data_IF_121752152066
#
_entry.id   IF_121752152066
#
_cell.length_a   1.000
_cell.length_b   1.000
_cell.length_c   1.000
_cell.angle_alpha   90.00
_cell.angle_beta   90.00
_cell.angle_gamma   90.00
#
_symmetry.space_group_name_H-M   'P 1'
#
loop_
_entity.id
_entity.type
_entity.pdbx_description
1 polymer ?
#
# COMPACT_ATOMS: atom_id res chain seq x y z
N UNK A 1 -17.62 -16.13 19.13
CA UNK A 1 -19.01 -15.69 19.07
C UNK A 1 -19.43 -14.63 19.65
N UNK A 2 -18.80 -14.43 21.05
CA UNK A 2 -19.07 -13.29 22.24
C UNK A 2 -18.29 -11.69 22.05
N UNK A 3 -17.12 -12.12 20.99
CA UNK A 3 -16.20 -11.55 21.22
C UNK A 3 -17.04 -10.40 19.32
N UNK A 4 -17.37 -11.29 18.36
CA UNK A 4 -18.76 -10.46 17.11
C UNK A 4 -19.83 -9.72 17.51
N UNK A 5 -20.52 -10.16 18.74
CA UNK A 5 -21.51 -9.66 18.84
C UNK A 5 -21.92 -7.95 19.80
N UNK A 6 -20.65 -7.23 20.29
CA UNK A 6 -20.37 -6.39 21.32
C UNK A 6 -19.92 -5.21 20.31
N UNK A 7 -19.29 -5.12 19.12
CA UNK A 7 -19.23 -3.56 18.59
C UNK A 7 -18.89 -4.28 17.07
N UNK A 8 -20.05 -3.29 16.34
CA UNK A 8 -19.61 -3.28 14.75
C UNK A 8 -18.56 -2.87 14.16
N UNK A 9 -17.41 -1.77 14.96
CA UNK A 9 -16.49 -1.46 14.91
C UNK A 9 -15.42 -2.85 14.56
N UNK A 10 -15.48 -3.68 15.52
CA UNK A 10 -14.83 -4.87 15.59
C UNK A 10 -15.22 -5.80 14.21
N UNK A 11 -15.80 -5.77 13.70
CA UNK A 11 -16.36 -6.41 12.77
C UNK A 11 -16.23 -5.89 11.79
N UNK A 12 -16.43 -4.62 11.32
CA UNK A 12 -15.57 -4.17 10.20
C UNK A 12 -14.06 -4.14 10.12
N UNK A 13 -13.07 -3.34 11.51
CA UNK A 13 -11.77 -4.27 11.18
C UNK A 13 -11.53 -5.46 11.19
N UNK A 14 -12.15 -6.32 11.65
CA UNK A 14 -11.25 -7.82 11.38
C UNK A 14 -11.87 -8.18 9.63
N UNK A 15 -13.32 -7.37 9.28
CA UNK A 15 -13.51 -8.20 8.11
C UNK A 15 -13.20 -7.11 6.78
N UNK A 16 -12.25 -5.98 7.25
CA UNK A 16 -11.21 -5.20 6.58
C UNK A 16 -10.01 -5.98 6.42
N UNK A 17 -9.30 -6.36 7.37
CA UNK A 17 -7.92 -7.22 7.54
C UNK A 17 -8.22 -7.99 6.34
N UNK A 18 -9.19 -8.97 6.39
CA UNK A 18 -9.79 -10.79 6.11
C UNK A 18 -9.64 -10.49 4.81
N UNK A 19 -10.53 -8.85 3.86
CA UNK A 19 -10.60 -9.04 2.69
C UNK A 19 -9.16 -8.70 2.34
N UNK A 20 -8.48 -7.54 2.76
CA UNK A 20 -6.69 -7.17 2.31
C UNK A 20 -6.48 -8.38 2.29
N UNK A 21 -6.01 -9.19 3.47
CA UNK A 21 -5.34 -10.26 3.36
C UNK A 21 -5.69 -11.57 2.44
N UNK A 22 -6.72 -11.60 1.50
CA UNK A 22 -7.31 -12.19 0.87
C UNK A 22 -7.25 -11.52 -0.48
N UNK A 23 -6.86 -10.15 -0.73
CA UNK A 23 -6.56 -9.35 -1.75
C UNK A 23 -5.29 -9.77 -2.21
N UNK A 24 -4.13 -10.06 -1.42
CA UNK A 24 -2.81 -10.53 -1.74
C UNK A 24 -2.68 -11.93 -1.85
N UNK A 25 -3.94 -12.72 -1.91
CA UNK A 25 -3.72 -13.98 -2.45
C UNK A 25 -4.00 -15.32 -1.35
N UNK A 26 -3.95 -14.62 -0.01
CA UNK A 26 -4.01 -15.47 1.45
C UNK A 26 -5.39 -15.17 1.41
N UNK A 27 -5.41 -16.82 1.86
CA UNK A 27 -6.68 -16.89 2.65
C UNK A 27 -6.25 -17.44 4.94
N UNK A 28 -6.65 -16.10 5.24
CA UNK A 28 -6.14 -16.35 6.71
C UNK A 28 -7.16 -17.58 7.65
N UNK A 29 -6.08 -17.90 8.46
CA UNK A 29 -7.02 -18.88 9.43
C UNK A 29 -6.99 -17.97 10.46
N UNK A 30 -8.07 -18.00 11.42
CA UNK A 30 -8.44 -17.44 12.04
C UNK A 30 -8.44 -17.77 13.75
N UNK A 31 -7.76 -18.36 14.42
CA UNK A 31 -8.00 -18.40 15.80
C UNK A 31 -8.22 -17.35 16.93
N UNK A 32 -8.98 -18.36 17.73
CA UNK A 32 -9.81 -17.68 19.00
C UNK A 32 -8.76 -16.29 19.58
N UNK A 33 -7.33 -16.76 19.55
CA UNK A 33 -6.14 -15.56 20.29
C UNK A 33 -5.85 -14.81 19.70
N UNK A 34 -6.18 -15.05 18.07
CA UNK A 34 -5.86 -13.97 17.14
C UNK A 34 -6.54 -12.78 16.86
N UNK A 35 -7.83 -12.59 17.60
CA UNK A 35 -8.69 -11.50 17.92
C UNK A 35 -8.83 -10.40 18.84
N UNK A 36 -7.84 -10.49 19.90
CA UNK A 36 -7.33 -9.72 20.51
C UNK A 36 -6.29 -8.54 19.73
N UNK A 37 -5.60 -9.47 19.02
CA UNK A 37 -4.37 -8.93 18.35
C UNK A 37 -5.13 -8.06 16.62
N UNK A 38 -6.39 -8.49 16.55
CA UNK A 38 -6.73 -7.88 15.19
C UNK A 38 -7.58 -7.08 15.73
N UNK A 39 -8.33 -7.11 16.75
CA UNK A 39 -9.23 -5.91 17.25
C UNK A 39 -8.03 -4.70 17.95
N UNK A 40 -6.74 -4.44 17.93
CA UNK A 40 -5.88 -3.91 17.80
C UNK A 40 -4.90 -3.08 16.99
N UNK A 41 -5.85 -3.60 15.57
CA UNK A 41 -4.98 -2.86 14.95
C UNK A 41 -5.50 -1.53 14.42
N UNK A 42 -4.29 -0.57 14.35
CA UNK A 42 -5.08 0.70 14.12
C UNK A 42 -5.97 0.92 12.72
N UNK A 43 -6.54 1.78 12.71
CA UNK A 43 -7.21 2.21 11.81
C UNK A 43 -6.68 2.82 10.66
N UNK A 44 -6.82 2.84 9.43
CA UNK A 44 -6.28 3.48 8.35
C UNK A 44 -6.13 4.86 8.39
N UNK A 45 -5.62 5.55 7.85
CA UNK A 45 -5.48 6.97 7.90
C UNK A 45 -6.11 7.76 6.76
N UNK A 46 -6.96 8.72 6.64
CA UNK A 46 -7.96 8.74 5.77
C UNK A 46 -7.13 8.79 4.10
N UNK A 47 -5.87 9.13 4.04
CA UNK A 47 -5.35 9.25 2.44
C UNK A 47 -5.19 7.84 2.09
N UNK A 48 -4.84 6.84 3.36
CA UNK A 48 -4.67 5.75 2.71
C UNK A 48 -6.12 4.86 2.47
N UNK A 49 -7.36 5.41 3.03
CA UNK A 49 -8.70 4.93 2.77
C UNK A 49 -8.83 5.17 1.39
N UNK A 50 -8.51 6.69 1.55
CA UNK A 50 -8.56 7.48 -0.37
C UNK A 50 -7.71 6.56 -1.07
N UNK A 51 -6.43 6.13 -1.28
CA UNK A 51 -5.82 5.32 -2.07
C UNK A 51 -6.82 4.19 -2.03
N UNK A 52 -7.18 3.22 -1.43
CA UNK A 52 -7.64 2.17 -1.52
C UNK A 52 -9.17 2.04 -2.23
N UNK A 53 -9.95 3.41 -2.35
CA UNK A 53 -10.84 3.38 -2.94
C UNK A 53 -10.25 4.07 -4.16
N UNK A 54 -9.39 4.64 -4.84
CA UNK A 54 -9.17 5.32 -6.04
C UNK A 54 -8.38 4.05 -6.96
N UNK A 55 -7.59 3.12 -6.50
CA UNK A 55 -7.22 1.58 -6.54
C UNK A 55 -8.05 0.76 -6.98
N UNK A 56 -9.17 0.63 -6.39
CA UNK A 56 -10.32 0.06 -6.91
C UNK A 56 -10.75 0.29 -7.88
N UNK A 57 -11.11 1.79 -8.05
CA UNK A 57 -11.96 2.40 -9.01
C UNK A 57 -10.88 2.00 -10.09
N UNK A 58 -10.03 2.02 -10.14
CA UNK A 58 -8.55 1.83 -11.16
C UNK A 58 -9.28 0.09 -11.97
N UNK A 59 -9.40 -0.43 -11.04
CA UNK A 59 -9.07 -2.00 -11.55
C UNK A 59 -10.70 -2.31 -12.01
N UNK A 60 -11.44 -1.61 -11.16
CA UNK A 60 -13.06 -1.50 -11.72
C UNK A 60 -13.74 -0.83 -12.41
N UNK A 61 -12.83 0.13 -13.32
CA UNK A 61 -13.26 1.89 -14.00
C UNK A 61 -14.72 2.14 -13.80
N UNK A 62 -15.66 1.67 -13.27
CA UNK A 62 -17.26 2.26 -12.21
C UNK A 62 -17.39 1.44 -11.05
N UNK A 63 -17.99 2.06 -10.07
CA UNK A 63 -18.78 1.73 -9.29
C UNK A 63 -20.55 2.18 -9.16
N UNK A 64 -21.12 1.54 -8.71
CA UNK A 64 -22.63 1.43 -8.64
C UNK A 64 -22.77 1.52 -7.03
N UNK A 65 -23.48 2.56 -6.47
CA UNK A 65 -23.63 2.60 -5.12
C UNK A 65 -24.98 3.00 -4.66
N UNK A 66 -26.01 1.31 -4.67
CA UNK A 66 -27.19 2.09 -4.06
C UNK A 66 -27.24 2.23 -2.74
N UNK A 67 -28.09 3.34 -3.34
CA UNK A 67 -28.89 3.93 -1.95
C UNK A 67 -29.64 3.37 -0.60
N UNK A 68 -30.37 2.21 -0.82
CA UNK A 68 -31.21 1.77 -0.03
C UNK A 68 -30.13 0.73 0.52
N UNK A 69 -29.14 -0.62 0.14
CA UNK A 69 -27.86 -1.14 0.62
C UNK A 69 -26.80 -0.53 0.44
N UNK A 70 -26.62 0.33 1.75
CA UNK A 70 -25.31 1.04 1.85
C UNK A 70 -24.51 -0.08 2.22
N UNK A 71 -24.10 -0.96 1.25
CA UNK A 71 -23.21 -2.21 1.48
C UNK A 71 -21.90 -1.77 2.26
N UNK A 72 -22.76 -2.34 3.52
CA UNK A 72 -21.25 -2.99 4.20
C UNK A 72 -19.96 -2.91 3.91
N UNK A 73 -20.56 -3.94 2.20
CA UNK A 73 -19.29 -4.23 1.36
C UNK A 73 -18.10 -3.08 0.96
N UNK A 74 -18.82 -1.89 0.78
CA UNK A 74 -17.83 -0.81 0.46
C UNK A 74 -17.40 -0.31 2.06
N UNK A 75 -17.51 -0.17 3.13
CA UNK A 75 -17.15 0.28 3.90
C UNK A 75 -15.60 -0.88 4.83
N UNK A 76 -15.94 -2.12 4.26
CA UNK A 76 -15.06 -3.11 4.86
C UNK A 76 -14.22 -2.85 3.67
N UNK A 77 -14.60 -3.01 2.24
CA UNK A 77 -13.19 -2.05 1.19
C UNK A 77 -12.75 -1.33 1.46
N UNK A 78 -12.76 -0.16 1.76
CA UNK A 78 -12.17 0.85 2.12
C UNK A 78 -11.54 1.34 3.74
N UNK A 79 -12.31 0.71 4.80
CA UNK A 79 -11.96 0.69 5.99
C UNK A 79 -12.18 1.71 6.86
N UNK A 80 -13.73 2.29 5.68
CA UNK A 80 -14.67 3.11 6.85
C UNK A 80 -15.69 2.72 7.20
N UNK A 81 -15.63 3.46 8.58
CA UNK A 81 -16.19 3.32 10.39
C UNK A 81 -17.52 3.89 9.32
N UNK A 82 -17.98 4.15 8.62
CA UNK A 82 -19.60 4.83 8.45
C UNK A 82 -19.83 5.07 7.14
N UNK A 83 -21.30 5.31 6.63
CA UNK A 83 -21.41 6.00 5.16
C UNK A 83 -21.17 7.36 5.30
N UNK A 84 -20.73 8.29 6.27
CA UNK A 84 -20.64 9.48 6.16
C UNK A 84 -19.27 9.52 5.63
N UNK A 85 -18.55 8.98 6.26
CA UNK A 85 -16.54 8.63 5.74
C UNK A 85 -16.87 8.29 4.61
N UNK A 86 -17.06 7.30 4.00
CA UNK A 86 -17.39 6.91 2.78
C UNK A 86 -17.88 7.81 2.04
N UNK A 87 -18.77 8.46 1.93
CA UNK A 87 -19.24 9.70 1.28
C UNK A 87 -18.62 11.14 1.14
N UNK A 88 -17.77 11.07 2.14
CA UNK A 88 -16.48 11.62 2.28
C UNK A 88 -15.67 12.21 1.38
N UNK A 89 -15.31 10.55 1.44
CA UNK A 89 -14.31 10.13 0.65
C UNK A 89 -14.05 10.32 -1.01
N UNK A 90 -15.65 9.88 -0.97
CA UNK A 90 -15.83 10.21 -2.63
C UNK A 90 -16.20 11.67 -3.26
N UNK A 91 -16.68 12.21 -2.30
CA UNK A 91 -17.06 13.74 -2.57
C UNK A 91 -15.67 14.44 -2.81
N UNK A 92 -14.97 14.10 -1.96
CA UNK A 92 -13.36 14.54 -2.27
C UNK A 92 -13.04 14.27 -3.16
N UNK A 93 -12.99 13.13 -4.15
CA UNK A 93 -12.15 12.05 -5.48
C UNK A 93 -13.54 13.15 -6.50
N UNK A 94 -14.35 13.13 -6.54
CA UNK A 94 -15.04 14.37 -7.08
C UNK A 94 -14.63 15.97 -7.42
N UNK A 95 -14.52 16.08 -6.37
CA UNK A 95 -13.56 17.48 -6.03
C UNK A 95 -12.36 17.74 -6.91
N UNK A 96 -11.32 16.82 -6.39
CA UNK A 96 -9.92 17.01 -6.95
C UNK A 96 -10.41 15.81 -8.41
N UNK A 97 -11.49 15.50 -9.14
CA UNK A 97 -11.29 15.30 -10.18
C UNK A 97 -10.70 13.87 -10.77
N UNK A 98 -10.90 13.45 -9.65
CA UNK A 98 -10.15 12.30 -9.97
C UNK A 98 -11.71 10.44 -9.90
N UNK A 99 -12.40 11.35 -9.26
CA UNK A 99 -13.79 10.28 -9.67
C UNK A 99 -14.93 11.20 -10.21
N UNK A 100 -15.74 11.00 -11.33
CA UNK A 100 -16.98 11.66 -11.60
C UNK A 100 -18.23 10.98 -11.47
N UNK A 101 -18.96 11.97 -11.34
CA UNK A 101 -20.38 11.41 -10.95
C UNK A 101 -21.13 10.96 -12.33
N UNK A 102 -21.14 10.12 -13.29
CA UNK A 102 -22.17 9.45 -14.02
C UNK A 102 -23.25 9.19 -14.04
N UNK A 103 -23.94 9.28 -13.26
CA UNK A 103 -25.12 9.11 -13.01
C UNK A 103 -25.60 9.48 -11.75
N UNK A 104 -27.17 10.01 -11.73
CA UNK A 104 -27.62 9.84 -10.08
C UNK A 104 -29.14 10.00 -9.87
N UNK A 105 -29.00 9.19 -9.13
CA UNK A 105 -31.22 8.54 -9.11
C UNK A 105 -30.82 8.99 -7.42
N UNK A 106 -32.16 8.57 -7.24
CA UNK A 106 -32.98 8.07 -6.04
C UNK A 106 -32.99 6.60 -5.40
N UNK A 107 -32.73 5.99 -6.50
CA UNK A 107 -31.82 4.35 -6.26
C UNK A 107 -30.66 4.42 -6.30
N UNK A 108 -29.87 4.82 -7.05
CA UNK A 108 -28.63 4.80 -6.72
C UNK A 108 -27.42 5.64 -7.69
N UNK A 109 -26.35 5.55 -7.39
CA UNK A 109 -25.58 6.98 -8.11
C UNK A 109 -24.31 5.49 -8.75
N UNK A 110 -23.85 6.37 -9.18
CA UNK A 110 -22.75 5.85 -10.44
C UNK A 110 -21.79 6.23 -10.51
N UNK A 111 -20.24 6.09 -10.12
CA UNK A 111 -19.00 6.93 -10.39
C UNK A 111 -18.36 6.23 -11.24
N UNK A 112 -17.41 7.18 -12.48
CA UNK A 112 -16.61 6.67 -12.87
C UNK A 112 -14.84 7.20 -12.28
N UNK A 113 -14.04 6.35 -12.87
CA UNK A 113 -12.88 7.12 -12.49
C UNK A 113 -12.26 8.10 -14.02
N UNK A 114 -11.90 9.25 -13.37
CA UNK A 114 -11.29 10.27 -14.68
C UNK A 114 -10.16 9.80 -15.06
N UNK A 115 -9.35 10.55 -16.03
CA UNK A 115 -7.76 10.44 -16.65
C UNK A 115 -7.29 10.77 -15.56
N UNK A 116 -7.59 11.75 -14.71
CA UNK A 116 -6.59 12.55 -13.31
C UNK A 116 -6.57 11.36 -12.45
N UNK A 117 -7.64 10.83 -12.43
CA UNK A 117 -8.13 9.80 -10.91
C UNK A 117 -7.09 8.83 -11.99
N UNK A 118 -6.96 8.38 -12.88
CA UNK A 118 -6.24 7.27 -12.98
C UNK A 118 -4.36 7.57 -13.04
N UNK A 119 -4.20 8.62 -13.71
CA UNK A 119 -3.05 8.95 -13.55
C UNK A 119 -2.39 9.35 -11.85
N UNK A 120 -3.31 9.56 -11.01
CA UNK A 120 -3.17 9.54 -9.63
C UNK A 120 -3.07 8.32 -8.91
N UNK A 121 -3.52 6.83 -9.58
CA UNK A 121 -3.15 5.86 -9.05
C UNK A 121 -2.02 5.35 -9.75
N UNK A 122 -1.42 5.45 -10.48
CA UNK A 122 -0.54 4.84 -11.49
C UNK A 122 1.05 6.00 -10.70
N UNK A 123 0.56 7.07 -10.42
CA UNK A 123 2.00 7.91 -9.30
C UNK A 123 1.90 7.30 -8.02
N UNK A 124 0.46 6.56 -7.74
CA UNK A 124 0.66 6.23 -6.29
C UNK A 124 2.09 5.15 -6.25
N UNK A 125 2.51 5.21 -5.51
CA UNK A 125 4.08 4.45 -4.44
C UNK A 125 5.08 4.71 -5.83
N UNK A 126 4.73 5.50 -6.43
CA UNK A 126 6.12 6.51 -6.96
C UNK A 126 6.49 7.92 -5.74
N UNK A 127 7.16 8.00 -5.04
CA UNK A 127 7.32 8.86 -4.26
C UNK A 127 8.23 9.73 -5.43
N UNK A 128 7.62 10.83 -6.15
CA UNK A 128 8.17 11.22 -7.65
C UNK A 128 8.97 12.56 -6.38
N UNK A 129 8.88 13.04 -5.44
CA UNK A 129 9.93 13.84 -4.74
C UNK A 129 10.36 13.09 -3.86
N UNK A 130 11.23 11.56 -4.49
CA UNK A 130 12.07 10.84 -3.80
C UNK A 130 13.35 11.33 -4.34
N UNK A 131 14.08 11.19 -3.71
CA UNK A 131 15.62 11.21 -4.47
C UNK A 131 16.66 10.19 -3.87
N UNK A 132 15.79 8.87 -3.69
CA UNK A 132 16.51 7.99 -3.28
C UNK A 132 16.14 6.45 -4.31
N UNK A 133 17.24 5.99 -4.34
CA UNK A 133 17.20 4.86 -5.01
C UNK A 133 17.70 3.32 -4.10
N UNK A 134 16.48 2.55 -3.95
CA UNK A 134 17.18 1.69 -3.18
C UNK A 134 17.52 0.50 -3.43
N UNK A 135 19.06 0.29 -2.98
CA UNK A 135 19.74 -1.05 -3.27
C UNK A 135 19.72 -2.35 -2.93
N UNK A 136 19.39 -2.82 -3.37
CA UNK A 136 18.80 -4.63 -2.95
C UNK A 136 20.29 -5.55 -3.79
N UNK A 137 21.16 -6.15 -2.62
CA UNK A 137 22.28 -6.84 -3.08
C UNK A 137 22.87 -7.66 -1.98
N UNK A 138 23.33 -8.57 -2.13
CA UNK A 138 24.11 -9.65 -0.87
C UNK A 138 25.12 -8.86 -0.41
N UNK A 139 24.88 -8.93 1.07
CA UNK A 139 26.27 -7.99 2.17
C UNK A 139 27.20 -8.88 1.79
N UNK A 140 27.66 -9.32 1.10
CA UNK A 140 29.52 -9.84 1.80
C UNK A 140 30.33 -8.63 1.27
N UNK A 141 31.66 -9.31 2.02
CA UNK A 141 32.52 -7.81 2.49
C UNK A 141 32.97 -7.12 0.86
N UNK A 142 32.98 -7.91 -0.13
CA UNK A 142 33.40 -7.94 -0.95
C UNK A 142 32.95 -6.79 -2.08
N UNK A 143 31.06 -7.19 -1.37
CA UNK A 143 30.10 -5.94 -2.23
C UNK A 143 29.72 -4.76 -1.56
N UNK A 144 30.53 -4.90 -0.20
CA UNK A 144 30.16 -3.66 0.58
C UNK A 144 31.10 -2.57 -0.01
N UNK A 145 32.32 -2.82 -0.17
CA UNK A 145 33.97 -2.56 0.10
C UNK A 145 34.00 -1.63 -1.21
N UNK A 146 33.85 -2.74 -2.42
CA UNK A 146 33.59 -2.50 -3.77
C UNK A 146 32.98 -1.97 -4.50
N UNK A 147 31.72 -2.85 -4.41
CA UNK A 147 30.44 -2.55 -5.24
C UNK A 147 29.64 -1.33 -4.81
N UNK A 148 29.28 -1.34 -3.12
CA UNK A 148 28.53 -0.62 -2.52
C UNK A 148 28.70 0.90 -3.20
N UNK A 149 29.87 1.64 -3.01
CA UNK A 149 30.42 2.59 -3.23
C UNK A 149 30.68 2.86 -4.71
N UNK A 150 30.92 2.14 -5.98
CA UNK A 150 30.84 1.99 -7.07
C UNK A 150 29.47 2.84 -7.77
N UNK A 151 28.57 1.92 -6.96
CA UNK A 151 26.85 2.21 -7.71
C UNK A 151 26.50 3.34 -7.09
N UNK A 152 26.57 3.68 -5.67
CA UNK A 152 26.38 5.26 -5.13
C UNK A 152 26.71 6.22 -6.00
N UNK A 153 28.04 5.90 -6.39
CA UNK A 153 28.91 7.24 -7.17
C UNK A 153 28.01 7.26 -8.63
N UNK A 154 27.95 6.43 -9.01
CA UNK A 154 27.37 5.62 -10.78
C UNK A 154 25.81 6.64 -10.40
N UNK A 155 25.01 6.41 -9.67
CA UNK A 155 23.83 6.81 -9.18
C UNK A 155 23.63 8.70 -9.14
N UNK A 156 24.63 8.96 -8.45
CA UNK A 156 25.10 10.16 -8.13
C UNK A 156 25.28 10.85 -9.41
N UNK A 157 26.24 10.32 -10.15
CA UNK A 157 27.41 11.32 -10.93
C UNK A 157 25.69 10.93 -12.72
N UNK A 158 25.05 10.07 -12.35
CA UNK A 158 23.92 9.80 -14.06
C UNK A 158 22.85 11.14 -13.43
N UNK A 159 22.79 10.86 -12.16
CA UNK A 159 21.59 12.22 -11.73
C UNK A 159 21.68 13.34 -11.61
N UNK A 160 23.19 13.63 -12.13
CA UNK A 160 23.99 14.68 -11.64
C UNK A 160 23.61 15.53 -10.61
N UNK A 161 24.19 14.50 -8.98
CA UNK A 161 23.43 14.81 -7.75
C UNK A 161 22.49 14.68 -7.02
N UNK A 162 21.33 14.53 -7.95
CA UNK A 162 20.07 14.66 -7.33
C UNK A 162 19.23 13.71 -6.92
N UNK A 163 19.86 12.34 -7.74
CA UNK A 163 19.85 10.97 -6.56
C UNK A 163 20.58 10.59 -5.62
N UNK A 164 20.09 9.58 -4.91
CA UNK A 164 21.15 9.06 -3.49
C UNK A 164 20.58 7.63 -3.53
N UNK A 165 21.41 6.59 -3.61
CA UNK A 165 21.32 5.53 -3.22
C UNK A 165 21.54 5.09 -2.01
N UNK A 166 20.30 4.13 -1.70
CA UNK A 166 20.40 4.31 -0.51
C UNK A 166 19.95 2.63 0.13
N UNK A 167 20.57 1.83 1.10
CA UNK A 167 20.73 0.62 1.77
C UNK A 167 20.34 0.33 3.41
N UNK A 168 19.61 -0.74 3.27
CA UNK A 168 19.42 -1.09 4.75
C UNK A 168 20.75 -1.30 5.69
N UNK A 169 21.11 -0.70 6.60
CA UNK A 169 22.42 -0.72 7.69
C UNK A 169 22.65 -1.59 8.25
N UNK A 170 23.58 -3.09 8.40
CA UNK A 170 23.20 -4.21 8.59
C UNK A 170 23.95 -3.77 10.04
N UNK A 171 23.43 -2.83 10.98
CA UNK A 171 24.11 -2.63 12.21
C UNK A 171 23.14 -2.36 13.28
N UNK A 172 21.94 -3.40 13.03
CA UNK A 172 20.75 -3.72 14.24
C UNK A 172 20.72 -5.32 14.29
N UNK A 173 21.63 -5.50 15.23
CA UNK A 173 21.40 -7.02 15.59
C UNK A 173 20.20 -7.38 16.27
N UNK A 174 19.14 -6.75 16.62
CA UNK A 174 18.25 -6.64 17.38
C UNK A 174 16.63 -6.63 16.43
N UNK A 175 16.30 -8.25 16.89
CA UNK A 175 14.70 -8.37 16.12
C UNK A 175 14.68 -8.54 14.57
N UNK A 176 14.23 -9.79 14.48
CA UNK A 176 14.40 -9.86 12.24
C UNK A 176 12.84 -9.18 12.32
N UNK A 177 11.77 -8.83 13.00
CA UNK A 177 10.43 -7.87 12.47
C UNK A 177 10.77 -6.81 12.24
N UNK A 178 11.60 -6.01 13.17
CA UNK A 178 12.17 -4.66 12.85
C UNK A 178 12.73 -4.07 11.20
N UNK A 179 13.67 -5.23 10.83
CA UNK A 179 14.55 -5.04 9.86
C UNK A 179 13.23 -4.78 8.53
N UNK A 180 12.47 -6.08 8.77
CA UNK A 180 10.87 -6.22 7.32
C UNK A 180 10.61 -4.64 7.10
N UNK A 181 10.01 -4.13 8.04
CA UNK A 181 9.29 -2.78 8.25
C UNK A 181 9.83 -1.72 8.02
N UNK A 182 11.48 -1.91 8.43
CA UNK A 182 12.45 -0.62 7.19
C UNK A 182 12.74 -0.71 6.17
N UNK A 183 12.76 -2.25 6.06
CA UNK A 183 13.47 -2.50 4.13
C UNK A 183 12.14 -2.41 3.81
N UNK A 184 10.70 -2.47 4.03
CA UNK A 184 9.04 -1.73 3.28
C UNK A 184 9.03 -1.01 3.11
N UNK A 185 9.75 -0.48 4.14
CA UNK A 185 9.42 1.19 4.53
C UNK A 185 10.80 2.04 3.46
N UNK A 186 11.75 1.44 3.28
CA UNK A 186 12.90 2.40 2.26
C UNK A 186 12.30 1.91 0.62
N UNK A 187 12.17 0.83 0.50
CA UNK A 187 11.97 0.49 -1.17
C UNK A 187 10.27 1.08 -1.45
N UNK A 188 10.08 1.50 -0.58
CA UNK A 188 7.79 2.16 -0.91
C UNK A 188 8.46 3.58 -0.54
N UNK A 189 9.26 4.22 -0.18
CA UNK A 189 10.14 5.89 0.15
C UNK A 189 10.79 5.77 -1.47
N UNK A 190 11.28 4.88 -2.02
CA UNK A 190 12.60 5.12 -2.82
C UNK A 190 11.60 5.27 -4.45
N UNK A 191 12.24 6.11 -5.29
CA UNK A 191 12.08 6.13 -6.76
C UNK A 191 12.16 5.49 -7.30
N UNK A 192 13.37 4.05 -7.52
CA UNK A 192 13.78 3.35 -8.06
C UNK A 192 14.42 1.75 -7.01
N UNK A 193 14.35 0.84 -7.36
CA UNK A 193 15.25 -0.07 -6.85
C UNK A 193 16.40 -0.72 -7.99
N UNK A 194 17.41 -0.54 -7.64
CA UNK A 194 18.81 -1.68 -8.21
C UNK A 194 18.95 -3.25 -7.96
N UNK A 195 18.17 -3.93 -8.03
CA UNK A 195 18.72 -5.61 -7.74
C UNK A 195 19.76 -5.95 -8.28
N UNK A 196 20.74 -6.56 -7.12
CA UNK A 196 21.89 -7.44 -7.82
C UNK A 196 21.74 -9.06 -7.43
N UNK A 197 21.52 -9.58 -8.06
CA UNK A 197 21.48 -10.95 -8.05
C UNK A 197 22.39 -12.15 -8.08
N UNK A 198 23.64 -11.13 -8.30
CA UNK A 198 24.96 -11.66 -8.04
C UNK A 198 25.05 -12.90 -6.83
N UNK A 199 25.28 -14.19 -6.34
CA UNK A 199 25.27 -14.95 -5.62
C UNK A 199 23.91 -15.62 -4.67
N UNK A 200 23.26 -15.35 -5.91
CA UNK A 200 21.58 -16.10 -5.91
C UNK A 200 20.73 -16.01 -4.64
N UNK A 201 21.12 -14.67 -4.23
CA UNK A 201 20.29 -14.56 -2.88
C UNK A 201 18.90 -14.46 -2.40
N UNK A 202 18.23 -15.34 -1.75
CA UNK A 202 16.40 -15.50 -1.80
C UNK A 202 15.84 -13.73 -1.56
N UNK A 203 16.57 -13.39 -0.40
CA UNK A 203 16.52 -12.04 0.07
C UNK A 203 16.18 -10.74 -0.95
N UNK A 204 17.29 -10.86 -1.88
CA UNK A 204 17.07 -9.28 -3.37
C UNK A 204 16.13 -10.19 -4.12
N UNK A 205 15.68 -11.54 -4.27
CA UNK A 205 14.82 -11.67 -4.78
C UNK A 205 13.32 -11.30 -4.26
N UNK A 206 13.22 -11.55 -3.09
CA UNK A 206 11.84 -10.73 -2.59
C UNK A 206 11.90 -9.33 -2.68
N UNK A 207 13.04 -8.39 -2.48
CA UNK A 207 13.11 -7.26 -2.42
C UNK A 207 13.07 -6.35 -3.72
N UNK A 208 13.25 -7.19 -4.85
CA UNK A 208 12.71 -6.96 -6.48
C UNK A 208 11.80 -7.17 -6.58
N UNK A 209 11.34 -8.40 -5.98
CA UNK A 209 9.60 -9.05 -6.33
C UNK A 209 8.70 -7.93 -5.62
N UNK A 210 8.97 -7.46 -4.74
CA UNK A 210 8.03 -6.49 -3.40
C UNK A 210 8.23 -5.05 -4.38
N UNK A 211 9.20 -4.64 -4.81
CA UNK A 211 9.30 -3.76 -5.39
C UNK A 211 8.35 -3.51 -7.14
N UNK A 212 8.84 -4.52 -7.79
CA UNK A 212 8.09 -4.44 -8.92
C UNK A 212 6.33 -4.91 -8.42
N UNK A 213 5.96 -5.58 -7.43
CA UNK A 213 4.30 -5.54 -7.23
C UNK A 213 3.62 -3.64 -6.35
N UNK A 214 4.66 -2.93 -6.58
CA UNK A 214 3.83 -1.02 -5.84
C UNK A 214 3.69 -1.02 -7.45
#
# INVERSE_FOLDING_TARGET
>A
QVILEKNDYNQLIIGSWIREQNSFGVTPELKATDFENLISLKDKKINQKYELLLKYMYSKKTIQIELADLNRLYLVLFWCEDIKEFNVLLSKAVELNHLELVFDSMIYKKYSITYDGKEFVENLGLDNNSNKIFMAFYFSPEMKIQFAPTIEKAVKDASEGKLEAVRVSSSTTEHDTKIDDELIGMIKSSKAVIADFTGNRTAVYYEAGFAMGL
#
